data_IF_027092495294
#
_entry.id   IF_027092495294
#
_cell.length_a   1.000
_cell.length_b   1.000
_cell.length_c   1.000
_cell.angle_alpha   90.00
_cell.angle_beta   90.00
_cell.angle_gamma   90.00
#
_symmetry.space_group_name_H-M   'P 1'
#
loop_
_entity.id
_entity.type
_entity.pdbx_description
1 polymer ?
#
# COMPACT_ATOMS: atom_id res chain seq x y z
N UNK A 1 -42.70 60.49 -58.89
CA UNK A 1 -41.77 59.78 -58.35
C UNK A 1 -42.25 59.15 -56.58
N UNK A 2 -43.37 59.98 -56.65
CA UNK A 2 -43.97 59.25 -54.94
C UNK A 2 -44.77 58.31 -55.17
N UNK A 3 -44.94 57.16 -56.15
CA UNK A 3 -45.48 56.23 -56.08
C UNK A 3 -44.81 55.34 -56.43
N UNK A 4 -43.76 55.43 -56.39
CA UNK A 4 -42.79 54.02 -56.35
C UNK A 4 -42.28 53.62 -54.95
N UNK A 5 -42.24 54.93 -54.35
CA UNK A 5 -42.17 54.76 -52.47
C UNK A 5 -42.89 54.07 -51.96
N UNK A 6 -44.36 53.90 -52.52
CA UNK A 6 -45.41 53.14 -51.54
C UNK A 6 -45.24 51.82 -51.62
N UNK A 7 -44.61 51.36 -53.06
CA UNK A 7 -44.63 49.75 -53.19
C UNK A 7 -43.03 49.66 -52.85
N UNK A 8 -42.07 50.02 -52.16
CA UNK A 8 -40.99 49.89 -51.42
C UNK A 8 -41.29 49.60 -50.04
N UNK A 9 -42.07 50.20 -49.18
CA UNK A 9 -42.46 49.98 -47.91
C UNK A 9 -42.60 48.48 -47.57
N UNK A 10 -43.81 48.10 -48.06
CA UNK A 10 -44.19 46.65 -47.59
C UNK A 10 -43.43 45.98 -47.96
N UNK A 11 -42.25 45.52 -49.16
CA UNK A 11 -40.87 44.67 -49.36
C UNK A 11 -39.74 44.38 -48.11
N UNK A 12 -39.74 45.91 -47.89
CA UNK A 12 -38.64 45.86 -46.88
C UNK A 12 -39.15 45.60 -45.29
N UNK A 13 -40.71 45.29 -45.01
CA UNK A 13 -41.46 44.25 -43.71
C UNK A 13 -40.91 42.60 -43.80
N UNK A 14 -41.01 42.53 -45.11
CA UNK A 14 -40.76 40.77 -45.48
C UNK A 14 -39.61 40.39 -45.63
N UNK A 15 -38.68 40.74 -44.99
CA UNK A 15 -37.20 40.67 -45.02
C UNK A 15 -36.83 39.88 -43.55
N UNK A 16 -37.71 40.45 -42.45
CA UNK A 16 -37.35 40.03 -41.11
C UNK A 16 -37.88 38.63 -40.66
N UNK A 17 -37.78 37.50 -41.62
CA UNK A 17 -38.00 36.39 -40.87
C UNK A 17 -36.04 35.92 -40.03
N UNK A 18 -36.55 35.79 -38.49
CA UNK A 18 -35.52 35.99 -37.69
C UNK A 18 -35.54 34.29 -37.08
N UNK A 19 -34.81 33.48 -38.44
CA UNK A 19 -34.81 32.29 -37.93
C UNK A 19 -33.61 31.72 -37.02
N UNK A 20 -34.47 31.29 -36.05
CA UNK A 20 -33.60 30.86 -34.68
C UNK A 20 -32.75 29.77 -35.07
N UNK A 21 -31.64 29.80 -34.93
CA UNK A 21 -30.41 28.91 -35.32
C UNK A 21 -30.87 27.67 -34.13
N UNK A 22 -31.49 26.11 -34.61
CA UNK A 22 -31.79 25.30 -33.93
C UNK A 22 -30.70 25.00 -33.11
N UNK A 23 -30.75 24.94 -31.78
CA UNK A 23 -30.12 24.47 -30.52
C UNK A 23 -29.32 23.46 -31.26
N UNK A 24 -28.26 23.56 -30.91
CA UNK A 24 -27.24 22.13 -31.15
C UNK A 24 -27.91 20.92 -30.03
N UNK A 25 -28.37 20.21 -30.26
CA UNK A 25 -29.13 19.29 -29.15
C UNK A 25 -27.91 18.08 -29.35
N UNK A 26 -26.89 18.64 -27.84
CA UNK A 26 -25.97 17.35 -27.79
C UNK A 26 -26.11 16.04 -27.39
N UNK A 27 -26.14 15.10 -28.40
CA UNK A 27 -26.85 13.52 -28.27
C UNK A 27 -25.63 12.66 -27.11
N UNK A 28 -26.24 13.03 -25.74
CA UNK A 28 -25.34 12.05 -24.68
C UNK A 28 -26.23 11.33 -24.87
N UNK A 29 -25.06 9.92 -25.18
CA UNK A 29 -25.46 8.27 -25.56
C UNK A 29 -25.74 8.01 -23.82
N UNK A 30 -26.49 7.94 -23.40
CA UNK A 30 -26.69 6.74 -22.07
C UNK A 30 -24.71 6.25 -22.04
N UNK A 31 -24.84 6.08 -20.83
CA UNK A 31 -23.27 5.70 -20.30
C UNK A 31 -24.03 3.77 -20.32
N UNK A 32 -23.09 3.19 -21.24
CA UNK A 32 -23.35 1.29 -20.81
C UNK A 32 -23.58 1.33 -19.31
N UNK A 33 -24.50 0.75 -19.13
CA UNK A 33 -24.98 0.13 -17.38
C UNK A 33 -23.67 -0.39 -17.00
N UNK A 34 -23.32 -0.11 -15.72
CA UNK A 34 -22.47 -0.55 -15.54
C UNK A 34 -22.59 -2.41 -14.97
N UNK A 35 -21.81 -3.49 -15.58
CA UNK A 35 -22.10 -4.86 -15.28
C UNK A 35 -21.20 -5.02 -13.91
N UNK A 36 -21.94 -5.64 -12.87
CA UNK A 36 -21.64 -6.53 -11.97
C UNK A 36 -20.69 -7.81 -12.03
N UNK A 37 -19.50 -7.42 -11.71
CA UNK A 37 -18.46 -8.38 -12.42
C UNK A 37 -17.85 -9.42 -10.84
N UNK A 38 -18.07 -10.56 -11.60
CA UNK A 38 -17.74 -11.86 -10.86
C UNK A 38 -15.83 -11.88 -9.91
N UNK A 39 -15.62 -12.63 -8.85
CA UNK A 39 -14.31 -12.47 -8.26
C UNK A 39 -13.65 -13.73 -9.83
N UNK A 40 -12.66 -12.66 -10.09
CA UNK A 40 -11.80 -13.39 -11.25
C UNK A 40 -11.72 -12.29 -12.76
N UNK A 41 -12.98 -11.39 -12.70
CA UNK A 41 -12.86 -10.90 -13.65
C UNK A 41 -12.21 -9.66 -13.83
N UNK A 42 -10.94 -8.98 -12.75
CA UNK A 42 -10.46 -7.81 -12.96
C UNK A 42 -9.59 -7.77 -14.18
N UNK A 43 -9.45 -8.42 -15.08
CA UNK A 43 -8.82 -8.54 -16.36
C UNK A 43 -9.58 -7.35 -17.43
N UNK A 44 -10.92 -7.69 -17.17
CA UNK A 44 -11.77 -6.68 -17.33
C UNK A 44 -11.75 -5.64 -17.46
N UNK A 45 -11.65 -5.19 -16.05
CA UNK A 45 -11.67 -3.92 -15.60
C UNK A 45 -10.17 -3.17 -16.40
N UNK A 46 -8.92 -3.73 -15.91
CA UNK A 46 -7.62 -3.84 -16.03
C UNK A 46 -6.88 -4.50 -17.27
N UNK A 47 -5.80 -4.05 -17.72
CA UNK A 47 -4.87 -5.35 -18.25
C UNK A 47 -3.74 -5.15 -17.11
N UNK A 48 -3.35 -6.01 -16.59
CA UNK A 48 -2.43 -6.15 -16.00
C UNK A 48 -1.18 -5.84 -16.54
N UNK A 49 0.16 -4.95 -15.72
CA UNK A 49 1.32 -4.67 -16.24
C UNK A 49 2.09 -6.41 -16.63
N UNK A 50 2.82 -5.97 -18.22
CA UNK A 50 3.21 -7.19 -18.16
C UNK A 50 4.76 -7.11 -17.70
N UNK A 51 5.11 -8.20 -17.27
CA UNK A 51 6.71 -8.49 -16.48
C UNK A 51 7.20 -9.63 -17.17
N UNK A 52 8.45 -8.93 -17.44
CA UNK A 52 9.37 -9.76 -18.49
C UNK A 52 10.93 -9.74 -17.53
N UNK A 53 10.94 -11.43 -17.43
CA UNK A 53 12.21 -11.65 -16.38
C UNK A 53 13.53 -11.68 -18.06
N UNK A 54 14.56 -10.88 -17.16
CA UNK A 54 15.72 -11.09 -18.07
C UNK A 54 16.92 -11.68 -16.82
N UNK A 55 17.71 -12.75 -17.38
CA UNK A 55 18.56 -13.15 -16.77
C UNK A 55 20.00 -12.68 -16.99
N UNK A 56 20.69 -11.84 -16.09
CA UNK A 56 21.56 -11.25 -16.23
C UNK A 56 23.27 -12.32 -16.08
N UNK A 57 23.83 -12.57 -16.81
CA UNK A 57 25.49 -13.26 -16.09
C UNK A 57 25.77 -12.33 -15.36
N UNK A 58 26.91 -13.25 -14.93
CA UNK A 58 27.84 -12.34 -13.80
C UNK A 58 28.43 -11.54 -15.11
N UNK A 59 28.91 -10.17 -14.61
CA UNK A 59 29.66 -9.14 -15.39
C UNK A 59 30.26 -7.92 -14.76
N UNK A 60 31.59 -7.36 -15.17
CA UNK A 60 32.42 -6.50 -14.34
C UNK A 60 31.76 -5.07 -14.57
N UNK A 61 31.29 -4.01 -13.41
CA UNK A 61 30.67 -2.91 -13.62
C UNK A 61 31.61 -1.83 -14.93
N UNK A 62 31.05 -1.35 -15.61
CA UNK A 62 31.57 -0.25 -16.95
C UNK A 62 32.26 1.05 -16.07
N UNK A 63 31.69 1.01 -14.90
CA UNK A 63 31.99 2.20 -14.21
C UNK A 63 33.28 2.17 -13.18
N UNK A 64 33.42 0.55 -13.13
CA UNK A 64 34.17 0.31 -11.81
C UNK A 64 34.39 -1.16 -12.13
N UNK A 65 35.78 -1.21 -12.59
CA UNK A 65 36.55 -2.99 -12.89
C UNK A 65 37.16 -3.40 -11.75
N UNK A 66 36.80 -2.59 -10.52
CA UNK A 66 37.27 -3.50 -9.44
C UNK A 66 36.03 -4.39 -9.25
N UNK A 67 34.72 -3.90 -9.17
CA UNK A 67 33.16 -4.28 -8.80
C UNK A 67 33.11 -5.67 -9.87
N UNK A 68 32.58 -7.06 -9.02
CA UNK A 68 32.23 -7.97 -10.29
C UNK A 68 30.60 -8.07 -9.44
N UNK A 69 29.77 -7.76 -10.56
CA UNK A 69 28.30 -8.21 -10.25
C UNK A 69 27.95 -9.75 -10.71
N UNK A 70 26.71 -10.49 -9.48
CA UNK A 70 27.08 -11.79 -10.21
C UNK A 70 25.88 -11.97 -10.43
N UNK A 71 25.70 -13.40 -11.17
CA UNK A 71 24.13 -13.46 -12.09
C UNK A 71 23.14 -13.47 -11.05
N UNK A 72 22.20 -12.62 -11.86
CA UNK A 72 20.99 -12.14 -11.41
C UNK A 72 19.66 -11.90 -12.60
N UNK A 73 18.49 -12.38 -11.78
CA UNK A 73 17.54 -11.81 -12.91
C UNK A 73 16.82 -10.15 -12.67
N UNK A 74 16.58 -9.81 -13.57
CA UNK A 74 15.88 -8.87 -13.50
C UNK A 74 14.21 -8.48 -13.69
N UNK A 75 13.76 -8.10 -13.38
CA UNK A 75 12.05 -8.19 -13.79
C UNK A 75 12.01 -6.65 -14.27
N UNK A 76 11.45 -6.70 -16.00
CA UNK A 76 11.55 -5.14 -16.45
C UNK A 76 9.80 -5.55 -16.70
N UNK A 77 8.77 -4.01 -16.38
CA UNK A 77 7.76 -3.85 -16.99
C UNK A 77 8.15 -3.38 -18.59
N UNK A 78 7.58 -4.22 -19.35
CA UNK A 78 7.30 -4.28 -20.80
C UNK A 78 6.37 -3.46 -21.23
N UNK A 79 5.05 -3.83 -20.53
CA UNK A 79 3.59 -3.06 -20.97
C UNK A 79 3.57 -2.52 -19.16
N UNK A 80 3.04 -1.25 -19.20
CA UNK A 80 2.29 -0.47 -18.04
C UNK A 80 0.99 -1.21 -18.03
N UNK A 81 -0.09 -1.31 -16.86
CA UNK A 81 -0.84 -1.65 -17.23
C UNK A 81 -2.18 -0.22 -17.04
N UNK A 82 -2.71 -0.36 -17.87
CA UNK A 82 -3.90 0.12 -18.61
C UNK A 82 -5.38 -0.25 -18.52
N UNK A 83 -6.18 0.88 -18.41
CA UNK A 83 -7.65 0.64 -17.64
C UNK A 83 -8.16 -0.13 -19.62
N UNK A 84 -9.04 -0.74 -19.33
CA UNK A 84 -9.34 -1.40 -21.14
C UNK A 84 -10.72 -0.51 -20.99
N UNK A 85 -10.30 0.43 -22.28
CA UNK A 85 -11.93 1.18 -22.73
C UNK A 85 -12.26 0.45 -23.58
N UNK A 86 -11.95 -0.39 -23.73
CA UNK A 86 -13.15 -1.31 -24.83
C UNK A 86 -14.42 -1.10 -24.34
N UNK A 87 -15.04 -0.38 -25.40
CA UNK A 87 -16.46 -0.39 -25.01
C UNK A 87 -16.92 -1.80 -25.12
N UNK A 88 -17.51 -2.63 -24.71
CA UNK A 88 -18.24 -3.68 -24.65
C UNK A 88 -19.72 -3.77 -24.38
N UNK A 89 -20.38 -2.78 -24.82
CA UNK A 89 -21.48 -2.60 -25.66
C UNK A 89 -21.80 -3.34 -27.00
N UNK A 90 -21.65 -4.92 -26.71
CA UNK A 90 -22.36 -5.04 -28.00
C UNK A 90 -23.96 -4.66 -28.05
N UNK A 91 -24.31 -4.11 -29.54
CA UNK A 91 -25.31 -3.11 -29.20
C UNK A 91 -26.37 -4.21 -28.77
N UNK A 92 -26.72 -3.33 -27.51
CA UNK A 92 -28.26 -3.57 -27.18
C UNK A 92 -29.05 -3.34 -27.95
N UNK A 93 -30.29 -4.37 -28.10
CA UNK A 93 -30.85 -3.93 -29.37
C UNK A 93 -31.90 -3.35 -28.18
N UNK A 94 -31.98 -1.90 -28.24
CA UNK A 94 -32.87 -0.96 -27.87
C UNK A 94 -34.53 -1.82 -28.26
N UNK A 95 -34.61 -2.34 -27.24
CA UNK A 95 -35.87 -3.17 -26.40
C UNK A 95 -36.59 -1.68 -25.69
N UNK A 96 -37.30 -0.93 -26.47
CA UNK A 96 -38.13 0.78 -25.86
C UNK A 96 -38.04 0.41 -24.29
N UNK A 97 -37.03 0.75 -23.87
CA UNK A 97 -37.10 0.74 -22.31
C UNK A 97 -37.94 2.18 -22.18
N UNK A 98 -39.66 1.51 -22.02
CA UNK A 98 -40.53 2.33 -21.17
C UNK A 98 -39.88 2.39 -19.63
N UNK A 99 -39.54 3.30 -19.00
CA UNK A 99 -39.25 3.65 -18.28
C UNK A 99 -40.68 3.36 -17.25
N UNK A 100 -40.25 2.38 -16.40
CA UNK A 100 -41.40 1.77 -15.52
C UNK A 100 -40.90 2.56 -14.28
N UNK A 101 -41.65 3.82 -13.75
CA UNK A 101 -41.55 4.38 -12.96
C UNK A 101 -42.11 3.52 -11.30
N UNK A 102 -41.40 2.49 -11.42
CA UNK A 102 -41.43 1.67 -10.01
C UNK A 102 -40.77 2.27 -8.90
N UNK A 103 -41.56 3.10 -8.40
CA UNK A 103 -40.93 2.91 -6.75
C UNK A 103 -40.74 1.99 -6.56
N UNK A 104 -39.58 1.70 -5.23
CA UNK A 104 -39.07 0.45 -4.87
C UNK A 104 -39.69 -0.44 -4.35
N UNK A 105 -40.45 -1.57 -3.95
CA UNK A 105 -41.53 -2.55 -3.62
C UNK A 105 -40.98 -2.26 -1.97
N UNK A 106 -41.90 -2.07 -1.00
CA UNK A 106 -41.95 -2.31 0.15
C UNK A 106 -41.13 -3.39 0.71
N UNK A 107 -40.89 -4.63 0.18
CA UNK A 107 -40.21 -5.66 0.17
C UNK A 107 -38.50 -5.23 -0.44
N UNK A 108 -38.79 -5.09 -1.29
CA UNK A 108 -37.17 -4.71 -2.08
C UNK A 108 -36.68 -3.75 -1.19
N UNK A 109 -37.03 -2.62 -0.21
CA UNK A 109 -36.20 -2.38 0.59
C UNK A 109 -36.23 -2.81 1.77
N UNK A 110 -37.13 -3.55 2.44
CA UNK A 110 -36.27 -4.34 3.49
C UNK A 110 -35.45 -5.20 3.30
N UNK A 111 -35.33 -5.83 1.98
CA UNK A 111 -34.60 -6.91 1.29
C UNK A 111 -32.71 -6.05 1.54
N UNK A 112 -33.04 -4.83 1.12
CA UNK A 112 -31.80 -3.93 0.96
C UNK A 112 -31.18 -3.37 2.46
N UNK A 113 -32.36 -2.72 2.73
CA UNK A 113 -31.89 -2.23 4.45
C UNK A 113 -31.60 -3.48 5.28
N UNK A 114 -31.90 -4.72 5.40
CA UNK A 114 -31.37 -5.66 6.07
C UNK A 114 -29.50 -6.13 5.28
N UNK A 115 -29.20 -5.94 4.04
CA UNK A 115 -28.00 -5.99 3.25
C UNK A 115 -27.38 -4.82 4.24
N UNK A 116 -27.56 -3.68 4.45
CA UNK A 116 -27.03 -2.90 5.41
C UNK A 116 -26.60 -2.92 6.30
N UNK A 117 -27.55 -3.81 6.83
CA UNK A 117 -27.51 -3.79 8.28
C UNK A 117 -26.34 -4.91 8.89
N UNK A 118 -26.27 -6.45 7.64
CA UNK A 118 -25.55 -7.26 7.89
C UNK A 118 -23.91 -6.86 7.40
N UNK A 119 -24.05 -5.56 6.39
CA UNK A 119 -22.94 -5.06 5.46
C UNK A 119 -22.59 -4.28 7.12
N UNK A 120 -23.31 -3.35 7.72
CA UNK A 120 -22.53 -2.92 9.04
C UNK A 120 -21.96 -3.70 9.73
N UNK A 121 -22.56 -3.96 10.03
CA UNK A 121 -22.28 -5.82 11.28
C UNK A 121 -21.07 -5.98 10.99
N UNK A 122 -20.46 -6.34 9.51
CA UNK A 122 -19.49 -6.92 9.49
C UNK A 122 -18.10 -5.92 9.35
N UNK A 123 -18.58 -4.53 9.33
CA UNK A 123 -17.83 -3.35 9.44
C UNK A 123 -17.20 -3.30 10.73
N UNK A 124 -18.54 -3.07 11.31
CA UNK A 124 -17.96 -3.02 13.15
C UNK A 124 -17.13 -3.77 13.59
N UNK A 125 -17.52 -5.35 13.33
CA UNK A 125 -16.57 -6.54 13.71
C UNK A 125 -15.11 -6.42 13.61
N UNK A 126 -15.02 -6.20 11.86
CA UNK A 126 -13.77 -5.84 11.60
C UNK A 126 -13.08 -4.60 12.07
N UNK A 127 -13.48 -3.82 12.51
CA UNK A 127 -13.37 -2.07 13.70
C UNK A 127 -12.97 -2.92 14.93
N UNK A 128 -13.60 -3.42 15.65
CA UNK A 128 -13.48 -4.46 16.71
C UNK A 128 -11.91 -5.21 17.14
N UNK A 129 -11.81 -6.08 15.62
CA UNK A 129 -10.98 -6.82 15.55
C UNK A 129 -9.51 -6.41 15.89
N UNK A 130 -9.38 -5.14 14.74
CA UNK A 130 -8.50 -4.32 14.41
C UNK A 130 -7.90 -3.52 15.64
N UNK A 131 -8.61 -2.69 16.62
CA UNK A 131 -8.72 -2.13 17.94
C UNK A 131 -8.17 -3.11 18.82
N UNK A 132 -8.61 -4.66 18.83
CA UNK A 132 -7.82 -5.12 19.97
C UNK A 132 -6.47 -5.96 19.59
N UNK A 133 -6.18 -5.94 18.12
CA UNK A 133 -4.51 -6.16 17.60
C UNK A 133 -4.13 -4.81 17.85
N UNK A 134 -4.72 -3.53 17.89
CA UNK A 134 -3.53 -2.49 18.07
C UNK A 134 -3.09 -2.18 19.48
N UNK A 135 -4.52 -2.78 20.65
CA UNK A 135 -4.07 -2.61 22.04
C UNK A 135 -3.09 -3.78 22.34
N UNK A 136 -3.03 -4.76 21.37
CA UNK A 136 -2.03 -6.07 21.95
C UNK A 136 -0.40 -5.95 21.27
N UNK A 137 -0.80 -5.21 19.96
CA UNK A 137 0.47 -4.62 19.59
C UNK A 137 1.04 -3.66 20.41
N UNK A 138 0.17 -2.15 21.26
CA UNK A 138 1.20 -1.48 21.94
C UNK A 138 1.67 -1.99 23.44
N UNK A 139 0.86 -3.13 23.89
CA UNK A 139 1.48 -3.96 25.05
C UNK A 139 2.31 -4.63 24.94
N UNK A 140 2.67 -4.98 23.54
CA UNK A 140 3.64 -6.20 22.93
C UNK A 140 4.99 -4.98 23.42
N UNK A 141 5.25 -3.61 22.71
CA UNK A 141 6.23 -2.74 22.58
C UNK A 141 6.50 -2.23 24.02
N UNK A 142 5.46 -2.05 24.81
CA UNK A 142 6.09 -1.66 26.16
C UNK A 142 6.52 -2.96 26.89
N UNK A 143 6.05 -4.04 26.79
CA UNK A 143 6.87 -4.86 27.50
C UNK A 143 8.46 -5.35 26.85
N UNK A 144 8.45 -4.80 25.21
CA UNK A 144 9.82 -5.09 25.02
C UNK A 144 11.13 -3.92 25.47
N UNK A 145 10.30 -3.02 25.14
CA UNK A 145 10.96 -1.83 26.21
C UNK A 145 11.59 -2.08 27.34
N UNK A 146 10.57 -2.70 28.06
CA UNK A 146 11.22 -2.63 29.76
C UNK A 146 12.19 -4.27 29.56
N UNK A 147 11.84 -5.53 28.47
CA UNK A 147 13.23 -6.02 28.01
C UNK A 147 14.54 -5.69 27.76
N UNK A 148 14.58 -4.56 26.91
CA UNK A 148 15.82 -3.85 26.80
C UNK A 148 16.25 -3.20 27.87
N UNK A 149 15.37 -2.47 28.51
CA UNK A 149 15.92 -2.08 30.19
C UNK A 149 16.43 -3.12 30.95
N UNK A 150 16.16 -4.25 30.96
CA UNK A 150 16.98 -5.43 31.68
C UNK A 150 18.10 -5.83 30.92
N UNK A 151 17.52 -5.93 29.82
CA UNK A 151 19.34 -6.44 28.94
C UNK A 151 19.90 -5.70 29.31
N UNK A 152 19.92 -4.19 28.84
CA UNK A 152 21.27 -3.42 29.29
C UNK A 152 21.83 -3.35 31.02
N UNK A 153 20.65 -3.63 31.85
CA UNK A 153 21.10 -3.74 33.02
C UNK A 153 21.81 -4.75 33.72
N UNK A 154 21.79 -6.46 33.07
CA UNK A 154 22.33 -7.09 33.14
C UNK A 154 23.69 -7.53 32.24
N UNK A 155 23.74 -6.58 31.43
CA UNK A 155 24.73 -6.32 30.73
C UNK A 155 26.13 -5.66 31.45
N UNK A 156 25.20 -4.26 32.53
CA UNK A 156 26.29 -3.66 33.46
C UNK A 156 26.99 -4.64 34.25
N UNK A 157 26.06 -5.28 34.97
CA UNK A 157 26.33 -6.20 36.25
C UNK A 157 27.35 -7.30 35.41
N UNK A 158 26.91 -7.97 34.36
CA UNK A 158 28.22 -8.84 34.03
C UNK A 158 29.71 -8.40 33.86
N UNK A 159 29.64 -6.73 32.85
CA UNK A 159 30.65 -6.04 33.39
C UNK A 159 31.26 -5.97 34.50
N UNK A 160 30.49 -5.69 35.44
CA UNK A 160 31.16 -5.15 36.97
C UNK A 160 31.59 -6.64 37.43
N UNK A 161 30.64 -7.80 37.70
CA UNK A 161 31.60 -9.06 38.09
C UNK A 161 33.09 -9.64 36.96
N UNK A 162 33.01 -9.41 35.61
CA UNK A 162 33.96 -9.72 35.08
C UNK A 162 35.05 -8.49 35.42
N UNK A 163 35.01 -7.48 35.58
CA UNK A 163 36.11 -6.65 36.33
C UNK A 163 36.21 -7.04 37.71
N UNK A 164 35.50 -7.48 39.08
CA UNK A 164 35.86 -7.71 40.20
C UNK A 164 36.73 -9.30 39.93
N UNK A 165 35.76 -9.83 38.99
CA UNK A 165 36.85 -11.33 38.95
C UNK A 165 38.42 -11.00 38.59
N UNK A 166 38.33 -10.22 37.31
CA UNK A 166 40.04 -9.58 37.19
C UNK A 166 40.73 -9.17 38.12
N UNK A 167 39.84 -8.54 39.53
CA UNK A 167 40.67 -7.84 40.30
C UNK A 167 41.09 -9.16 41.22
N UNK A 168 40.31 -9.73 41.47
CA UNK A 168 40.23 -10.78 42.47
C UNK A 168 41.90 -11.88 41.99
N UNK A 169 41.71 -12.14 40.76
CA UNK A 169 42.83 -12.83 40.23
C UNK A 169 43.91 -12.33 39.97
N UNK A 170 44.25 -10.89 39.88
CA UNK A 170 45.75 -10.24 39.91
C UNK A 170 45.45 -10.82 41.46
N UNK A 171 45.37 -10.53 42.53
CA UNK A 171 45.04 -10.60 43.97
C UNK A 171 45.74 -11.84 44.27
N UNK A 172 44.95 -13.21 43.96
CA UNK A 172 45.10 -14.01 43.51
C UNK A 172 46.92 -14.47 43.64
N UNK A 173 47.26 -14.00 42.12
CA UNK A 173 48.36 -13.94 41.61
C UNK A 173 49.58 -13.66 42.75
N UNK A 174 49.18 -12.09 42.84
CA UNK A 174 50.21 -11.53 43.53
C UNK A 174 50.83 -12.29 45.27
N UNK A 175 49.50 -12.76 45.81
CA UNK A 175 49.61 -13.47 46.82
C UNK A 175 50.45 -14.74 46.45
N UNK A 176 50.24 -15.69 45.58
CA UNK A 176 50.98 -16.54 45.28
C UNK A 176 52.69 -16.10 45.00
N UNK A 177 53.05 -14.99 44.20
CA UNK A 177 53.90 -14.76 44.44
C UNK A 177 54.69 -14.17 45.53
N UNK A 178 54.22 -14.07 47.14
CA UNK A 178 54.49 -14.00 47.78
C UNK A 178 54.86 -15.03 49.07
N UNK A 179 55.18 -16.24 48.79
CA UNK A 179 55.66 -16.88 49.42
C UNK A 179 56.77 -17.26 49.32
N UNK A 180 57.62 -16.49 50.93
CA UNK A 180 59.03 -16.48 51.21
C UNK A 180 59.52 -18.02 51.07
N UNK A 181 60.61 -18.04 50.08
CA UNK A 181 61.99 -18.85 50.31
C UNK A 181 62.25 -19.21 51.50
N UNK A 182 61.32 -20.04 52.73
CA UNK A 182 62.03 -20.63 54.09
C UNK A 182 63.45 -21.34 53.23
N UNK A 183 64.59 -20.83 52.75
CA UNK A 183 65.60 -21.34 53.18
C UNK A 183 66.24 -21.89 54.18
N UNK A 184 65.94 -23.22 54.59
CA UNK A 184 65.68 -24.24 55.65
C UNK A 184 67.64 -23.96 55.29
N UNK A 185 68.47 -22.79 56.17
CA UNK A 185 69.67 -23.14 56.59
C UNK A 185 69.64 -23.97 57.42
N UNK A 186 70.45 -25.22 57.31
CA UNK A 186 70.32 -26.42 58.59
C UNK A 186 72.25 -25.56 58.56
N UNK A 187 71.92 -24.91 60.06
CA UNK A 187 73.97 -24.29 60.74
C UNK A 187 74.06 -25.36 61.60
N UNK A 188 75.11 -26.10 61.92
CA UNK A 188 75.17 -27.11 62.50
C UNK A 188 75.38 -26.66 64.04
N UNK A 189 75.06 -27.37 64.85
CA UNK A 189 75.38 -27.46 66.44
C UNK A 189 76.77 -27.71 66.35
N UNK A 190 77.14 -27.31 67.64
CA UNK A 190 78.74 -28.22 67.61
C UNK A 190 78.77 -29.26 68.49
N UNK A 191 79.84 -29.80 68.06
CA UNK A 191 80.86 -31.01 68.30
C UNK A 191 81.67 -31.46 67.95
#
# INVERSE_FOLDING_TARGET
MQRLLLFLLPALLATGCASKAPKAVVQVHPSPAGRNLNNGETRVVRHPEILKAYPLGRYVDPNNRKVMHEAHTIYRVESTAKWNLANSASPVVVRSYQPSDSEPTRNELLVELNRQREATRAVMRSGQTVSAKLTELTQALQQNRILAEQNANIQKELTDTRSRLKTLEQKERASSSSTPETTMQLEDAPW
#
